data_IF_562222963244
#
_entry.id   IF_562222963244
#
_cell.length_a   1.000
_cell.length_b   1.000
_cell.length_c   1.000
_cell.angle_alpha   90.00
_cell.angle_beta   90.00
_cell.angle_gamma   90.00
#
_symmetry.space_group_name_H-M   'P 1'
#
loop_
_entity.id
_entity.type
_entity.pdbx_description
1 polymer ?
#
# COMPACT_ATOMS: atom_id res chain seq x y z
N UNK A 1 12.95 -8.17 9.85
CA UNK A 1 13.18 -6.83 9.38
C UNK A 1 12.40 -6.13 7.77
N UNK A 2 11.94 -4.98 8.66
CA UNK A 2 11.27 -4.60 7.86
C UNK A 2 11.98 -3.28 7.51
N UNK A 3 13.12 -2.99 6.08
CA UNK A 3 13.79 -1.88 5.58
C UNK A 3 13.23 -1.22 5.43
N UNK A 4 12.49 0.04 5.64
CA UNK A 4 12.06 1.38 4.98
C UNK A 4 13.24 1.88 5.57
N UNK A 5 13.98 2.60 3.92
CA UNK A 5 14.96 2.97 3.40
C UNK A 5 14.39 4.35 4.70
N UNK A 6 15.73 4.31 5.67
CA UNK A 6 16.02 5.86 6.11
C UNK A 6 16.58 6.92 5.38
N UNK A 7 15.50 7.41 4.16
CA UNK A 7 15.79 9.01 4.21
C UNK A 7 15.02 9.63 3.59
N UNK A 8 14.21 9.93 4.78
CA UNK A 8 12.40 10.64 4.27
C UNK A 8 12.81 11.98 4.70
N UNK A 9 13.51 13.07 3.39
CA UNK A 9 13.41 14.90 3.50
C UNK A 9 11.93 14.79 3.38
N UNK A 10 11.37 16.44 3.98
CA UNK A 10 9.72 16.88 4.05
C UNK A 10 9.91 16.66 2.16
N UNK A 11 10.64 16.83 1.49
CA UNK A 11 10.79 17.38 -0.44
C UNK A 11 9.77 15.81 -0.95
N UNK A 12 10.16 14.76 -0.55
CA UNK A 12 10.28 13.93 -1.54
C UNK A 12 8.99 12.74 -0.76
N UNK A 13 7.59 12.88 -1.08
CA UNK A 13 6.50 12.15 -0.38
C UNK A 13 6.41 10.52 -1.31
N UNK A 14 7.20 10.30 -1.41
CA UNK A 14 7.57 8.55 -1.77
C UNK A 14 8.55 8.06 -0.83
N UNK A 15 7.99 5.92 -0.62
CA UNK A 15 8.58 5.45 0.20
C UNK A 15 9.38 4.03 -0.98
N UNK A 16 10.43 4.65 -0.78
CA UNK A 16 11.61 3.40 -0.97
C UNK A 16 10.91 1.68 -0.41
N UNK A 17 10.27 1.06 -0.97
CA UNK A 17 10.01 -0.20 -0.56
C UNK A 17 11.22 -1.32 -1.63
N UNK A 18 12.38 -2.07 -0.68
CA UNK A 18 13.16 -2.62 -1.43
C UNK A 18 13.00 -3.94 -0.77
N UNK A 19 12.47 -4.76 -0.10
CA UNK A 19 12.33 -5.81 0.58
C UNK A 19 10.73 -6.74 0.26
N UNK A 20 10.70 -8.21 0.13
CA UNK A 20 9.28 -8.21 -0.10
C UNK A 20 8.89 -8.20 -1.65
N UNK A 21 9.10 -7.38 -2.52
CA UNK A 21 8.59 -6.78 -3.61
C UNK A 21 8.54 -8.14 -5.06
N UNK A 22 7.71 -7.94 -5.44
CA UNK A 22 7.75 -9.25 -6.67
C UNK A 22 8.97 -9.01 -7.57
N UNK A 23 9.50 -9.96 -8.07
CA UNK A 23 10.71 -10.24 -8.34
C UNK A 23 11.80 -9.41 -8.21
N UNK A 24 12.14 -9.15 -6.36
CA UNK A 24 12.89 -8.36 -5.89
C UNK A 24 13.89 -7.20 -6.63
N UNK A 25 11.99 -6.53 -7.03
CA UNK A 25 12.68 -5.01 -7.82
C UNK A 25 12.06 -4.01 -6.40
N UNK A 26 13.09 -3.30 -6.06
CA UNK A 26 12.19 -2.10 -5.53
C UNK A 26 11.45 -0.97 -6.41
N UNK A 27 10.52 -0.37 -5.65
CA UNK A 27 9.68 0.36 -5.76
C UNK A 27 9.79 1.45 -5.19
N UNK A 28 8.86 2.58 -5.77
CA UNK A 28 8.96 4.06 -5.48
C UNK A 28 7.26 3.52 -4.87
N UNK A 29 6.51 4.23 -3.96
CA UNK A 29 5.39 4.26 -3.63
C UNK A 29 5.19 5.61 -3.33
N UNK A 30 4.20 6.39 -4.05
CA UNK A 30 3.39 7.63 -3.37
C UNK A 30 2.93 7.43 -2.36
N UNK A 31 3.19 8.54 -1.01
CA UNK A 31 2.30 8.53 -0.15
C UNK A 31 1.36 9.43 0.05
N UNK A 32 0.44 8.75 0.49
CA UNK A 32 -0.46 10.55 0.73
C UNK A 32 -1.09 11.03 2.01
N UNK A 33 -0.83 10.13 3.13
CA UNK A 33 -0.60 10.67 4.26
C UNK A 33 0.64 10.79 4.84
N UNK A 34 1.30 11.80 4.99
CA UNK A 34 2.62 11.48 6.24
C UNK A 34 3.15 11.40 6.90
N UNK A 35 1.74 11.88 7.83
CA UNK A 35 1.85 11.76 9.35
C UNK A 35 1.25 10.30 9.87
N UNK A 36 0.16 9.82 9.17
CA UNK A 36 -0.41 9.13 9.49
C UNK A 36 0.15 7.40 9.58
N UNK A 37 1.29 7.77 7.97
CA UNK A 37 2.18 6.82 8.12
C UNK A 37 3.58 6.75 8.78
N UNK A 38 4.00 8.27 9.63
CA UNK A 38 5.34 7.85 10.11
C UNK A 38 4.55 7.24 11.38
N UNK A 39 3.05 7.60 11.61
CA UNK A 39 2.80 6.81 13.06
C UNK A 39 2.42 5.73 12.91
N UNK A 40 1.95 5.32 12.28
CA UNK A 40 1.57 4.23 12.01
C UNK A 40 2.64 2.88 11.89
N UNK A 41 3.88 3.39 11.09
CA UNK A 41 5.24 2.55 10.90
C UNK A 41 6.14 2.63 12.47
N UNK A 42 5.89 3.98 13.35
CA UNK A 42 6.51 3.71 14.57
C UNK A 42 5.48 2.86 15.21
N UNK A 43 4.41 2.49 15.64
CA UNK A 43 3.67 1.49 16.49
C UNK A 43 3.99 0.38 15.73
N UNK A 44 4.47 0.27 14.65
CA UNK A 44 4.45 -1.39 13.92
C UNK A 44 5.68 -1.59 14.45
N UNK A 45 7.29 -0.62 14.43
CA UNK A 45 8.29 -1.14 14.98
C UNK A 45 8.41 -1.15 16.78
N UNK A 46 7.62 -0.43 17.16
CA UNK A 46 6.94 -0.47 18.41
C UNK A 46 6.31 -1.84 18.95
N UNK A 47 5.66 -2.92 18.35
CA UNK A 47 5.08 -3.83 18.22
C UNK A 47 6.20 -4.98 17.70
N UNK A 48 6.62 -4.05 16.94
CA UNK A 48 8.06 -5.86 16.27
C UNK A 48 9.33 -5.50 17.26
N UNK A 49 9.35 -5.09 17.83
CA UNK A 49 10.38 -4.88 19.01
C UNK A 49 9.76 -5.86 20.40
N UNK A 50 8.60 -5.98 20.70
CA UNK A 50 8.15 -6.84 21.89
C UNK A 50 7.68 -8.05 21.47
N UNK A 51 7.60 -8.25 19.67
CA UNK A 51 7.77 -9.44 19.19
C UNK A 51 8.89 -10.48 18.46
N UNK A 52 9.93 -10.16 19.12
CA UNK A 52 10.98 -11.10 18.73
C UNK A 52 11.36 -10.45 17.25
N UNK A 53 11.50 -8.71 16.90
CA UNK A 53 11.36 -8.19 15.62
C UNK A 53 10.42 -8.65 14.22
N UNK A 54 9.41 -9.34 14.89
CA UNK A 54 8.37 -9.60 14.53
C UNK A 54 6.80 -8.83 14.00
N UNK A 55 6.46 -8.23 13.41
CA UNK A 55 4.74 -7.82 13.58
C UNK A 55 4.04 -8.83 14.06
N UNK A 56 3.71 -10.40 13.33
CA UNK A 56 3.45 -11.47 13.60
C UNK A 56 4.31 -12.32 14.31
N UNK A 57 4.14 -12.81 15.38
CA UNK A 57 5.39 -13.64 16.22
C UNK A 57 4.47 -15.06 15.98
N UNK A 58 4.73 -15.72 15.00
CA UNK A 58 4.40 -16.90 14.88
C UNK A 58 5.29 -18.13 14.54
N UNK A 59 5.89 -19.25 14.65
CA UNK A 59 6.66 -20.04 14.46
C UNK A 59 6.84 -20.62 12.98
N UNK A 60 5.95 -20.29 11.75
CA UNK A 60 5.99 -20.93 10.41
C UNK A 60 4.89 -19.68 9.89
N UNK A 61 5.56 -19.30 9.25
CA UNK A 61 4.94 -18.52 7.57
C UNK A 61 3.15 -19.03 7.75
N UNK A 62 2.84 -20.45 7.49
CA UNK A 62 1.40 -20.54 7.23
C UNK A 62 0.67 -20.11 8.63
N UNK A 63 1.46 -20.06 9.77
CA UNK A 63 0.59 -19.74 11.07
C UNK A 63 0.55 -18.06 11.79
N UNK A 64 1.40 -17.79 11.02
CA UNK A 64 1.64 -16.25 10.55
C UNK A 64 0.24 -15.77 9.32
N UNK A 65 0.03 -16.11 8.53
CA UNK A 65 -1.08 -15.69 7.61
C UNK A 65 -1.78 -15.96 8.18
N UNK A 66 -2.23 -17.20 8.80
CA UNK A 66 -3.31 -17.40 9.71
C UNK A 66 -3.91 -16.25 10.16
N UNK A 67 -2.81 -16.36 11.11
CA UNK A 67 -3.26 -15.41 12.40
C UNK A 67 -3.42 -13.69 11.27
N UNK A 68 -2.60 -13.29 10.46
CA UNK A 68 -2.83 -11.91 9.62
C UNK A 68 -4.56 -12.31 9.17
N UNK A 69 -4.64 -13.06 8.60
CA UNK A 69 -6.41 -13.14 8.13
C UNK A 69 -7.49 -13.01 8.93
N UNK A 70 -6.74 -14.15 10.37
CA UNK A 70 -8.00 -13.99 11.22
C UNK A 70 -8.28 -12.52 11.75
N UNK A 71 -7.11 -11.93 12.02
CA UNK A 71 -6.95 -10.17 12.34
C UNK A 71 -7.69 -9.31 11.08
N UNK A 72 -7.19 -9.54 10.14
CA UNK A 72 -8.20 -8.78 9.08
C UNK A 72 -9.65 -9.40 9.19
N UNK A 73 -9.81 -10.00 9.03
CA UNK A 73 -11.56 -10.71 9.21
C UNK A 73 -12.24 -10.37 10.60
N UNK A 74 -11.49 -10.32 11.90
CA UNK A 74 -12.19 -9.27 13.00
C UNK A 74 -12.02 -8.10 13.01
N UNK A 75 -11.37 -7.28 12.22
CA UNK A 75 -11.07 -5.71 11.72
C UNK A 75 -12.46 -5.38 10.12
N UNK A 76 -13.29 -6.50 9.90
CA UNK A 76 -14.64 -6.40 8.88
C UNK A 76 -13.77 -6.46 7.77
N UNK A 77 -12.73 -6.53 7.30
CA UNK A 77 -12.29 -6.75 6.13
C UNK A 77 -12.35 -8.13 5.43
N UNK A 78 -13.61 -8.43 5.09
CA UNK A 78 -14.36 -10.11 4.47
C UNK A 78 -14.84 -9.25 3.42
N UNK A 79 -15.27 -10.85 2.59
CA UNK A 79 -16.30 -10.51 1.51
C UNK A 79 -15.77 -9.13 0.48
N UNK A 80 -16.41 -8.81 -0.04
CA UNK A 80 -16.32 -7.57 -1.28
C UNK A 80 -15.21 -6.36 -0.41
N UNK A 81 -15.10 -6.39 0.66
CA UNK A 81 -14.34 -5.75 1.70
C UNK A 81 -12.83 -6.14 1.88
N UNK A 82 -12.68 -7.26 1.15
CA UNK A 82 -11.49 -8.02 1.61
C UNK A 82 -10.46 -7.08 1.30
N UNK A 83 -8.78 -7.72 2.44
CA UNK A 83 -8.05 -6.56 2.49
C UNK A 83 -7.26 -6.19 1.26
N UNK A 84 -7.69 -7.00 -0.24
CA UNK A 84 -7.22 -6.71 -1.77
C UNK A 84 -8.20 -5.03 -1.67
N UNK A 85 -9.57 -5.31 -1.06
CA UNK A 85 -10.03 -3.83 -1.74
C UNK A 85 -9.19 -2.65 -1.17
N UNK A 86 -8.79 -2.88 -0.27
CA UNK A 86 -7.61 -1.67 0.44
C UNK A 86 -6.53 -1.58 -0.39
N UNK A 87 -6.26 -2.04 -1.31
CA UNK A 87 -5.15 -1.61 -2.17
C UNK A 87 -6.40 -1.05 -3.62
N UNK A 88 -7.72 -0.97 -3.70
CA UNK A 88 -8.54 -0.41 -4.67
C UNK A 88 -8.67 0.97 -3.94
N UNK A 89 -8.93 0.97 -2.76
CA UNK A 89 -9.71 2.09 -2.21
C UNK A 89 -8.09 3.17 -2.61
N UNK A 90 -6.94 2.45 -2.28
CA UNK A 90 -5.68 3.36 -1.89
C UNK A 90 -5.59 3.47 -3.43
N UNK A 91 -5.28 3.16 -4.42
CA UNK A 91 -5.07 3.08 -5.85
C UNK A 91 -5.69 4.36 -6.52
N UNK A 92 -7.17 4.38 -6.19
CA UNK A 92 -8.42 5.80 -6.15
C UNK A 92 -7.75 7.15 -5.62
N UNK A 93 -7.75 6.78 -4.26
CA UNK A 93 -7.23 7.98 -4.12
C UNK A 93 -5.72 8.36 -4.50
N UNK A 94 -5.03 7.69 -4.79
CA UNK A 94 -4.08 8.12 -5.53
C UNK A 94 -4.04 8.87 -6.97
N UNK A 95 -5.10 7.77 -7.70
CA UNK A 95 -5.45 8.36 -8.74
C UNK A 95 -5.79 9.73 -8.67
N UNK A 96 -6.82 10.46 -7.66
CA UNK A 96 -7.17 11.56 -7.34
C UNK A 96 -6.59 12.34 -6.93
N UNK A 97 -5.96 12.31 -6.33
CA UNK A 97 -4.16 12.86 -5.51
C UNK A 97 -3.81 13.68 -6.68
N UNK A 98 -3.61 12.42 -7.72
CA UNK A 98 -2.20 13.08 -9.00
C UNK A 98 -3.15 13.88 -10.04
N UNK A 99 -4.81 13.62 -10.44
CA UNK A 99 -5.88 14.43 -10.69
C UNK A 99 -6.02 15.91 -10.25
N UNK A 100 -5.83 15.61 -8.78
CA UNK A 100 -5.94 17.24 -8.42
C UNK A 100 -4.40 17.99 -8.54
N UNK A 101 -3.31 17.31 -8.78
CA UNK A 101 -2.02 18.11 -9.19
C UNK A 101 -1.94 18.54 -10.85
N UNK A 102 -3.15 18.30 -11.36
CA UNK A 102 -3.03 18.33 -12.88
C UNK A 102 -2.62 17.53 -13.61
N UNK A 103 -2.87 16.57 -13.67
CA UNK A 103 -2.61 15.11 -14.59
C UNK A 103 -3.36 15.10 -14.68
N UNK A 104 -3.28 14.38 -16.26
CA UNK A 104 -4.54 13.92 -16.94
C UNK A 104 -4.84 12.24 -16.51
N UNK A 105 -6.26 11.78 -16.57
CA UNK A 105 -6.44 10.55 -16.41
C UNK A 105 -5.37 9.35 -16.99
N UNK A 106 -5.08 9.50 -17.99
CA UNK A 106 -3.99 8.58 -18.58
C UNK A 106 -2.49 8.53 -17.97
N UNK A 107 -2.15 10.01 -17.84
CA UNK A 107 -0.61 9.98 -16.61
C UNK A 107 -1.10 9.62 -15.24
N UNK A 108 -2.34 10.35 -14.54
CA UNK A 108 -2.69 9.57 -13.24
C UNK A 108 -2.45 8.18 -12.89
N UNK A 109 -3.24 7.31 -13.96
CA UNK A 109 -2.91 5.96 -14.24
C UNK A 109 -1.71 5.25 -14.46
N UNK A 110 -1.31 6.09 -15.19
CA UNK A 110 0.35 5.51 -15.43
C UNK A 110 1.53 5.22 -14.19
N UNK A 111 1.15 6.79 -13.59
CA UNK A 111 1.98 6.79 -12.28
C UNK A 111 1.39 5.79 -10.97
N UNK A 112 0.33 5.49 -11.19
CA UNK A 112 -0.33 4.88 -10.00
C UNK A 112 0.29 3.14 -10.47
N UNK A 113 -0.37 2.96 -11.55
CA UNK A 113 0.74 1.66 -12.15
C UNK A 113 2.03 1.82 -11.52
N UNK A 114 2.81 2.51 -11.87
CA UNK A 114 4.20 2.21 -11.20
C UNK A 114 4.18 2.43 -9.62
N UNK A 115 3.39 3.09 -9.30
CA UNK A 115 3.30 2.90 -8.07
C UNK A 115 2.84 1.56 -7.45
N UNK A 116 2.20 1.61 -7.68
CA UNK A 116 1.76 -0.13 -7.42
C UNK A 116 3.02 -1.69 -7.82
N UNK A 117 3.58 -1.22 -8.72
CA UNK A 117 4.53 -2.09 -8.92
C UNK A 117 4.22 -2.45 -10.30
N UNK A 118 3.52 -2.20 -10.84
CA UNK A 118 3.63 -2.77 -12.33
C UNK A 118 4.02 -2.11 -14.14
N UNK A 119 5.34 -1.19 -13.09
CA UNK A 119 5.41 -0.29 -14.32
C UNK A 119 4.61 0.61 -15.17
N UNK A 120 5.03 1.45 -16.00
CA UNK A 120 4.08 2.47 -16.62
C UNK A 120 2.71 1.90 -17.83
N UNK A 121 3.78 0.73 -18.26
CA UNK A 121 2.87 -0.17 -19.02
C UNK A 121 0.98 -0.28 -19.48
N UNK A 122 0.92 0.17 -17.51
CA UNK A 122 -0.39 -0.63 -17.36
C UNK A 122 -1.11 0.15 -17.02
N UNK A 123 -1.09 1.00 -17.11
CA UNK A 123 -2.17 2.53 -16.75
C UNK A 123 -3.56 2.19 -17.21
N UNK A 124 -3.91 1.52 -18.27
CA UNK A 124 -5.17 0.85 -18.87
C UNK A 124 -5.43 -0.23 -18.18
N UNK A 125 -4.90 -1.11 -17.41
CA UNK A 125 -5.24 -1.88 -16.52
C UNK A 125 -5.54 -1.34 -15.19
N UNK A 126 -4.76 -0.24 -14.74
CA UNK A 126 -5.19 0.24 -13.45
C UNK A 126 -6.43 1.03 -13.58
N UNK A 127 -6.72 1.83 -15.01
CA UNK A 127 -7.94 2.36 -15.49
C UNK A 127 -8.95 1.52 -14.95
N UNK A 128 -8.61 0.21 -16.04
CA UNK A 128 -10.18 -0.82 -15.60
C UNK A 128 -10.53 -1.15 -14.55
N UNK A 129 -9.46 -1.88 -13.93
CA UNK A 129 -9.39 -2.73 -12.87
C UNK A 129 -9.90 -1.54 -11.19
N UNK A 130 -9.23 -0.65 -11.18
CA UNK A 130 -9.22 0.25 -9.50
C UNK A 130 -9.67 1.59 -10.20
N UNK A 131 -10.19 1.65 -11.46
CA UNK A 131 -11.29 2.54 -11.66
C UNK A 131 -12.49 2.67 -11.54
N UNK A 132 -13.14 1.65 -11.27
CA UNK A 132 -14.48 1.33 -11.12
C UNK A 132 -14.67 2.02 -9.51
N UNK A 133 -15.12 3.29 -9.65
CA UNK A 133 -16.10 3.27 -8.23
C UNK A 133 -17.05 2.26 -8.60
N UNK A 134 -17.16 1.38 -7.43
CA UNK A 134 -18.05 1.02 -7.30
C UNK A 134 -19.09 1.94 -6.44
N UNK A 135 -20.11 2.24 -7.43
CA UNK A 135 -20.89 3.40 -7.01
C UNK A 135 -21.58 4.07 -5.26
N UNK A 136 -20.73 4.57 -4.60
CA UNK A 136 -21.10 5.50 -3.69
C UNK A 136 -20.52 6.70 -3.94
N UNK A 137 -20.99 7.43 -4.22
CA UNK A 137 -20.73 9.18 -3.79
C UNK A 137 -21.02 9.31 -2.09
N UNK A 138 -20.16 9.99 -1.99
CA UNK A 138 -20.31 10.54 -0.21
C UNK A 138 -20.81 12.30 -0.96
#
# INVERSE_FOLDING_TARGET
MFAVAQDMGYGDKQLTVVFGTKGGRPRQTRMLDWEALIQTVNQALAVAAAYNGRLIDKPDLKSAINRWRSQTALAGLKGQYSPHSLRYAWAQDAMYYYRQQGFSNREASALVSMDLGHGDGRGRYVERVYGKSNGFAL
#
